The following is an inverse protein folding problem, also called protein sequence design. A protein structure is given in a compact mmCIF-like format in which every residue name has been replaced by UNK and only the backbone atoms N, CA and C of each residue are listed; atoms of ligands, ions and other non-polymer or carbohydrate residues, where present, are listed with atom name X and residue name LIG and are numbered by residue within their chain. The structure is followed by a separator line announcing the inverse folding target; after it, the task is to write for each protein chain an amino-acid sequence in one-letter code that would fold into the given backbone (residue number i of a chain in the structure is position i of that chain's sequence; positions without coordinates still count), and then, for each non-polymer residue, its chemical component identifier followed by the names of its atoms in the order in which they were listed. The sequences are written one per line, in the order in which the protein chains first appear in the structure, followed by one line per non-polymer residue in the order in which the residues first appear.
data_IF_725857043976
#
_entry.id   IF_725857043976
#
_cell.length_a   1.000
_cell.length_b   1.000
_cell.length_c   1.000
_cell.angle_alpha   90.00
_cell.angle_beta   90.00
_cell.angle_gamma   90.00
#
_symmetry.space_group_name_H-M   'P 1'
#
loop_
_entity.id
_entity.type
_entity.pdbx_description
1 polymer ?
#
# COMPACT_ATOMS: atom_id res chain seq x y z
N UNK A 1 20.51 -4.23 6.73
CA UNK A 1 21.19 -2.87 6.94
C UNK A 1 20.53 -2.58 8.29
N UNK A 2 21.78 -1.67 9.08
CA UNK A 2 21.57 -0.90 10.54
C UNK A 2 21.91 0.43 10.32
N UNK A 3 21.82 0.97 11.44
CA UNK A 3 22.16 2.74 11.23
C UNK A 3 23.86 2.63 12.01
N UNK A 4 24.47 3.54 12.37
CA UNK A 4 25.63 3.89 13.40
C UNK A 4 25.32 3.42 14.76
N UNK A 5 23.79 3.58 15.63
CA UNK A 5 23.13 3.01 16.59
C UNK A 5 23.20 1.32 17.10
N UNK A 6 23.16 0.52 15.33
CA UNK A 6 22.60 -0.47 15.57
C UNK A 6 21.34 -1.07 15.11
N UNK A 7 20.64 0.21 15.40
CA UNK A 7 18.82 -0.32 14.93
C UNK A 7 18.72 -0.74 13.63
N UNK A 8 17.83 -1.60 13.35
CA UNK A 8 17.45 -2.14 12.03
C UNK A 8 16.58 -0.90 10.98
N UNK A 9 17.31 -0.57 10.01
CA UNK A 9 16.32 0.14 9.24
C UNK A 9 15.90 -0.59 8.44
N UNK A 10 16.12 -1.68 7.39
CA UNK A 10 15.58 -2.39 6.29
C UNK A 10 16.59 -3.63 5.91
N UNK A 11 16.05 -4.50 4.97
CA UNK A 11 16.30 -6.10 4.66
C UNK A 11 16.77 -5.78 3.31
N UNK A 12 18.53 -6.07 3.04
CA UNK A 12 18.30 -5.76 1.55
C UNK A 12 17.97 -7.17 1.28
N UNK A 13 17.32 -6.90 -0.27
CA UNK A 13 16.38 -8.04 -0.75
C UNK A 13 16.47 -8.35 -2.37
N UNK A 14 17.14 -7.13 -2.88
CA UNK A 14 17.70 -6.79 -4.23
C UNK A 14 19.19 -6.64 -4.74
N UNK A 15 19.63 -6.96 -5.50
CA UNK A 15 21.06 -6.55 -6.36
C UNK A 15 20.49 -6.45 -7.89
N UNK A 16 20.37 -4.96 -8.35
CA UNK A 16 20.27 -4.93 -9.77
C UNK A 16 21.60 -4.71 -10.27
N UNK A 17 21.99 -5.90 -11.13
CA UNK A 17 23.19 -5.58 -12.06
C UNK A 17 23.05 -6.26 -13.10
N UNK A 18 23.34 -5.40 -14.14
CA UNK A 18 23.38 -6.25 -15.53
C UNK A 18 24.70 -7.33 -15.92
N UNK A 19 25.38 -6.95 -14.81
CA UNK A 19 26.88 -8.17 -15.27
C UNK A 19 27.05 -8.96 -14.11
N UNK A 20 26.35 -9.49 -13.04
CA UNK A 20 26.60 -10.12 -11.89
C UNK A 20 28.10 -9.37 -10.88
N UNK A 21 28.05 -8.05 -11.16
CA UNK A 21 29.11 -7.28 -10.22
C UNK A 21 28.16 -5.94 -9.63
N UNK A 22 28.78 -5.80 -8.55
CA UNK A 22 28.01 -5.40 -7.56
C UNK A 22 28.22 -3.67 -7.53
N UNK A 23 27.85 -2.92 -8.35
CA UNK A 23 27.55 -1.40 -8.57
C UNK A 23 27.66 -0.70 -7.98
N UNK A 24 26.91 -0.76 -6.48
CA UNK A 24 26.69 -0.28 -5.47
C UNK A 24 25.23 -0.06 -5.07
N UNK A 25 24.47 -0.53 -5.87
CA UNK A 25 22.53 -0.39 -5.83
C UNK A 25 22.25 -1.71 -5.14
N UNK A 26 21.60 -1.27 -3.66
CA UNK A 26 21.14 -2.25 -2.79
C UNK A 26 19.64 -1.79 -2.38
N UNK A 27 18.92 -2.49 -2.97
CA UNK A 27 17.42 -1.98 -2.64
C UNK A 27 16.78 -2.91 -0.97
N UNK A 28 16.29 -1.89 -0.21
CA UNK A 28 16.22 -2.33 0.66
C UNK A 28 14.44 -2.78 1.21
N UNK A 29 13.76 -3.64 1.66
CA UNK A 29 13.04 -3.26 2.26
C UNK A 29 12.57 -2.65 3.28
N UNK A 30 11.75 -1.56 3.66
CA UNK A 30 11.54 -0.98 5.05
C UNK A 30 11.22 -1.99 6.27
N UNK A 31 11.68 -1.54 7.19
CA UNK A 31 11.85 -2.64 8.59
C UNK A 31 10.39 -2.38 9.03
N UNK A 32 9.62 -1.56 8.83
CA UNK A 32 8.10 -1.33 9.16
C UNK A 32 7.12 -2.32 8.34
N UNK A 33 7.37 -2.50 7.07
CA UNK A 33 7.06 -3.64 5.92
C UNK A 33 7.24 -4.94 7.15
N UNK A 34 8.39 -5.41 7.23
CA UNK A 34 8.92 -6.05 7.66
C UNK A 34 8.40 -6.81 8.86
N UNK A 35 8.13 -5.76 10.09
CA UNK A 35 7.45 -5.97 10.81
C UNK A 35 6.10 -6.17 11.16
N UNK A 36 5.37 -5.75 10.04
CA UNK A 36 3.54 -5.98 10.01
C UNK A 36 4.15 -7.22 9.29
N UNK A 37 4.36 -7.60 8.00
CA UNK A 37 4.60 -8.85 7.93
C UNK A 37 4.80 -10.07 8.88
N UNK A 38 5.39 -9.91 9.73
CA UNK A 38 5.96 -10.51 10.72
C UNK A 38 4.58 -11.40 11.84
N UNK A 39 4.27 -10.06 11.99
CA UNK A 39 2.65 -9.82 12.92
C UNK A 39 1.77 -10.34 12.04
N UNK A 40 1.56 -10.28 10.81
CA UNK A 40 0.29 -10.77 10.28
C UNK A 40 0.42 -12.39 10.17
N UNK A 41 1.54 -12.80 9.99
CA UNK A 41 2.16 -14.29 9.97
C UNK A 41 2.21 -14.88 11.24
N UNK A 42 2.38 -14.31 11.88
CA UNK A 42 2.18 -14.76 13.69
C UNK A 42 0.47 -14.57 14.41
N UNK A 43 -0.11 -13.86 13.61
CA UNK A 43 -1.32 -13.34 13.94
C UNK A 43 -2.57 -14.30 13.26
N UNK A 44 -2.41 -14.26 12.06
CA UNK A 44 -3.36 -14.98 11.01
C UNK A 44 -2.77 -15.99 9.98
N UNK A 45 -1.07 -16.41 10.16
CA UNK A 45 -0.97 -16.90 9.26
C UNK A 45 -0.92 -16.83 7.80
N UNK A 46 -1.47 -15.76 7.37
CA UNK A 46 -1.22 -15.23 6.15
C UNK A 46 -1.00 -13.47 5.80
N UNK A 47 -0.23 -12.95 5.28
CA UNK A 47 0.05 -11.71 5.05
C UNK A 47 -1.70 -11.08 4.70
N UNK A 48 -1.35 -9.88 5.55
CA UNK A 48 -2.92 -9.00 5.30
C UNK A 48 -2.92 -8.12 4.44
N UNK A 49 -2.84 -7.83 2.99
CA UNK A 49 -2.38 -6.55 2.10
C UNK A 49 -3.83 -6.27 2.04
N UNK A 50 -3.63 -5.02 2.26
CA UNK A 50 -4.81 -3.76 1.85
C UNK A 50 -4.50 -3.34 0.34
N UNK A 51 -5.83 -3.13 -0.02
CA UNK A 51 -5.58 -2.30 -1.70
C UNK A 51 -6.44 -0.83 -1.62
N UNK A 52 -6.48 0.29 -2.41
CA UNK A 52 -7.83 1.27 -2.97
C UNK A 52 -8.27 0.30 -3.76
N UNK A 53 -7.97 -0.21 -4.49
CA UNK A 53 -8.87 -0.54 -6.16
C UNK A 53 -8.61 0.49 -6.75
N UNK A 54 -7.30 1.11 -7.28
CA UNK A 54 -7.13 1.89 -8.60
C UNK A 54 -6.13 1.43 -9.30
N UNK A 55 -6.07 1.87 -10.53
CA UNK A 55 -5.01 1.94 -11.52
C UNK A 55 -4.73 3.06 -11.39
N UNK A 56 -3.25 3.21 -11.33
CA UNK A 56 -2.39 4.41 -10.98
C UNK A 56 -1.29 4.92 -11.77
N UNK A 57 -0.88 5.62 -12.02
CA UNK A 57 0.35 6.20 -12.52
C UNK A 57 1.07 7.54 -12.33
N UNK A 58 2.21 7.36 -12.44
CA UNK A 58 2.96 8.64 -11.94
C UNK A 58 2.24 9.81 -12.57
N UNK A 59 2.24 11.23 -11.80
CA UNK A 59 1.84 12.77 -12.44
C UNK A 59 2.85 13.16 -13.35
N UNK A 60 2.75 13.08 -15.23
CA UNK A 60 3.43 13.63 -15.82
C UNK A 60 3.52 15.20 -16.16
N UNK A 61 4.45 15.78 -16.48
CA UNK A 61 4.48 17.19 -16.77
C UNK A 61 2.93 17.54 -17.55
N UNK A 62 2.79 16.77 -18.65
CA UNK A 62 1.96 16.87 -19.57
C UNK A 62 1.10 16.83 -19.05
N UNK A 63 0.04 15.98 -18.32
CA UNK A 63 -1.38 15.38 -17.69
C UNK A 63 -1.50 16.37 -16.61
N UNK A 64 -0.36 16.98 -15.73
CA UNK A 64 -0.41 18.34 -14.91
C UNK A 64 -1.00 19.37 -15.57
N UNK A 65 -0.97 19.63 -16.58
CA UNK A 65 -1.17 21.02 -17.36
C UNK A 65 -2.43 21.56 -17.44
N UNK A 66 -2.90 19.40 -18.33
CA UNK A 66 -4.20 19.49 -18.74
C UNK A 66 -5.76 19.50 -17.15
N UNK A 67 -4.88 19.47 -16.08
CA UNK A 67 -5.39 19.06 -14.57
C UNK A 67 -5.36 20.46 -13.96
N UNK A 68 -4.56 21.64 -14.57
CA UNK A 68 -4.19 22.96 -14.11
C UNK A 68 -4.06 22.45 -12.56
N UNK A 69 -2.72 21.40 -12.69
CA UNK A 69 -1.60 21.55 -11.45
C UNK A 69 -0.81 21.94 -11.74
N UNK A 70 -0.48 22.94 -10.26
CA UNK A 70 0.69 23.97 -10.39
C UNK A 70 2.06 22.70 -10.60
N UNK A 71 1.51 21.91 -9.19
CA UNK A 71 3.22 20.92 -9.27
C UNK A 71 2.62 19.56 -9.34
N UNK A 72 3.90 19.15 -10.21
CA UNK A 72 4.48 18.13 -10.98
C UNK A 72 4.58 16.74 -10.34
N UNK A 73 3.49 16.69 -8.96
CA UNK A 73 4.00 15.76 -7.68
C UNK A 73 2.87 14.99 -7.61
N UNK A 74 3.00 13.66 -7.45
CA UNK A 74 1.94 12.99 -6.84
C UNK A 74 1.63 11.82 -7.98
N UNK A 75 0.38 11.15 -7.35
CA UNK A 75 -0.11 9.89 -8.35
C UNK A 75 -1.22 9.96 -8.75
N UNK A 76 -1.44 9.99 -10.11
CA UNK A 76 -2.44 10.20 -10.65
C UNK A 76 -3.73 8.76 -10.54
N UNK A 77 -4.89 8.35 -10.70
CA UNK A 77 -5.71 7.61 -10.34
C UNK A 77 -6.53 7.33 -12.20
N UNK A 78 -6.45 6.67 -12.83
CA UNK A 78 -6.63 6.44 -13.98
C UNK A 78 -7.92 5.93 -14.24
N UNK A 79 -8.07 4.55 -13.42
CA UNK A 79 -9.13 3.76 -13.04
C UNK A 79 -9.34 3.49 -11.81
N UNK A 80 -10.85 3.32 -11.73
CA UNK A 80 -11.04 2.71 -10.57
C UNK A 80 -11.27 1.23 -10.33
N UNK A 81 -11.42 0.59 -9.73
CA UNK A 81 -12.11 -0.86 -10.18
C UNK A 81 -13.30 -1.03 -8.81
N UNK A 82 -14.29 -1.35 -9.25
CA UNK A 82 -15.70 -2.07 -8.74
C UNK A 82 -15.38 -2.69 -7.35
N UNK A 83 -16.02 -2.46 -6.15
CA UNK A 83 -15.78 -3.15 -4.97
C UNK A 83 -14.48 -2.44 -4.29
N UNK A 84 -13.74 -1.44 -4.95
CA UNK A 84 -12.49 -1.16 -4.47
C UNK A 84 -12.53 -0.32 -3.42
N UNK A 85 -11.66 0.24 -2.30
CA UNK A 85 -11.65 1.48 -0.93
C UNK A 85 -12.15 2.59 -1.93
N UNK A 86 -11.31 3.11 -2.78
CA UNK A 86 -11.46 4.43 -3.95
C UNK A 86 -13.09 4.72 -4.42
N UNK A 87 -14.22 3.59 -4.73
CA UNK A 87 -15.07 3.49 -5.41
C UNK A 87 -15.64 4.41 -4.14
N UNK A 88 -15.99 3.92 -2.66
CA UNK A 88 -16.50 3.46 -1.98
C UNK A 88 -16.31 4.76 -0.98
N UNK A 89 -15.20 5.36 -1.34
CA UNK A 89 -15.12 6.56 -0.65
C UNK A 89 -15.04 8.39 -1.47
N UNK A 90 -15.43 7.83 -2.42
CA UNK A 90 -15.65 9.39 -3.66
C UNK A 90 -14.25 9.54 -4.16
N UNK A 91 -13.61 9.12 -4.21
CA UNK A 91 -11.97 9.12 -5.07
C UNK A 91 -12.77 8.62 -6.65
N UNK A 92 -11.97 9.73 -7.38
CA UNK A 92 -12.63 10.04 -9.21
C UNK A 92 -11.72 9.49 -9.67
N UNK A 93 -11.97 9.28 -11.11
CA UNK A 93 -10.96 9.13 -12.00
C UNK A 93 -10.21 10.71 -12.67
N UNK A 94 -8.66 10.78 -12.46
CA UNK A 94 -8.35 11.42 -12.84
C UNK A 94 -7.80 12.72 -11.65
N UNK A 95 -8.48 12.05 -10.40
CA UNK A 95 -7.47 12.73 -9.20
C UNK A 95 -6.47 12.68 -8.73
N UNK A 96 -5.32 13.29 -8.20
CA UNK A 96 -4.72 13.32 -8.41
C UNK A 96 -3.91 12.80 -6.19
N UNK A 97 -3.47 11.85 -6.33
CA UNK A 97 -3.06 11.53 -4.83
C UNK A 97 -1.44 12.03 -4.74
N UNK A 98 -1.64 12.96 -3.22
CA UNK A 98 -0.56 14.06 -3.47
C UNK A 98 -0.20 13.54 -1.85
N UNK A 99 -1.33 12.67 -0.77
CA UNK A 99 -0.51 12.46 0.66
C UNK A 99 -1.64 11.62 1.29
N UNK A 100 -0.80 10.40 1.57
CA UNK A 100 -1.40 9.64 2.44
C UNK A 100 -1.22 9.33 4.31
N UNK A 101 -1.93 9.88 5.19
CA UNK A 101 -2.07 10.00 6.48
C UNK A 101 -1.10 11.26 6.63
N UNK A 102 -0.66 10.87 7.20
CA UNK A 102 1.11 12.33 7.34
C UNK A 102 2.06 12.44 6.49
N UNK A 103 2.00 11.48 5.52
CA UNK A 103 3.47 11.46 4.53
C UNK A 103 2.82 11.89 3.22
N UNK A 104 3.97 12.78 2.46
CA UNK A 104 3.58 12.98 1.37
C UNK A 104 4.19 11.97 0.28
N UNK A 105 3.45 12.01 -1.18
CA UNK A 105 3.35 10.33 -1.96
C UNK A 105 3.59 11.69 -3.33
N UNK A 106 4.93 11.60 -3.89
CA UNK A 106 5.60 12.12 -5.03
C UNK A 106 5.16 11.01 -6.45
N UNK A 107 5.39 9.66 -5.55
CA UNK A 107 5.55 8.78 -7.22
C UNK A 107 4.58 7.60 -6.23
N UNK A 108 4.26 6.47 -7.24
CA UNK A 108 3.47 5.78 -7.47
C UNK A 108 3.73 4.87 -6.65
N UNK A 109 5.17 3.82 -6.40
CA UNK A 109 6.31 3.32 -5.82
C UNK A 109 5.76 3.71 -4.25
N UNK A 110 6.08 5.04 -3.66
CA UNK A 110 6.24 5.60 -2.27
C UNK A 110 4.35 5.50 -1.93
N UNK A 111 3.14 5.99 -2.80
CA UNK A 111 2.32 5.60 -2.73
C UNK A 111 1.81 3.82 -1.83
N UNK A 112 2.46 2.88 -3.17
CA UNK A 112 2.28 1.75 -2.46
C UNK A 112 3.24 1.01 -1.48
N UNK A 113 4.35 1.85 -1.22
CA UNK A 113 4.76 1.54 0.15
C UNK A 113 4.10 2.20 1.45
N UNK A 114 3.50 3.26 1.25
CA UNK A 114 2.47 3.39 2.30
C UNK A 114 1.44 2.63 2.12
N UNK A 115 0.87 2.57 1.43
CA UNK A 115 -0.33 1.32 1.50
C UNK A 115 -0.29 0.09 1.90
N UNK A 116 1.29 -0.66 1.45
CA UNK A 116 1.44 -1.64 2.16
C UNK A 116 1.59 -1.93 3.47
N UNK A 117 1.27 -0.39 4.93
CA UNK A 117 2.07 -0.77 5.78
C UNK A 117 0.45 -0.65 6.68
N UNK A 118 -0.26 -0.74 6.35
CA UNK A 118 -2.07 -0.87 6.43
C UNK A 118 -2.85 -2.02 6.42
N UNK A 119 -3.65 -2.67 6.70
CA UNK A 119 -4.12 -3.67 6.77
C UNK A 119 -5.55 -3.28 6.41
N UNK A 120 -6.64 -4.68 5.68
CA UNK A 120 -7.64 -4.24 5.08
C UNK A 120 -8.82 -3.72 6.75
N UNK A 121 -9.53 -3.05 6.13
CA UNK A 121 -10.13 -2.52 7.15
C UNK A 121 -9.51 -0.99 7.96
N UNK A 122 -8.57 -1.01 7.51
CA UNK A 122 -7.51 0.97 8.30
C UNK A 122 -8.16 1.70 7.81
N UNK A 123 -9.00 2.77 8.64
CA UNK A 123 -9.48 3.90 8.02
C UNK A 123 -8.02 4.95 7.67
N UNK A 124 -8.06 5.43 6.60
CA UNK A 124 -6.97 6.04 6.25
C UNK A 124 -7.29 7.54 5.30
N UNK A 125 -6.88 8.44 5.96
CA UNK A 125 -6.82 9.93 5.17
C UNK A 125 -5.90 9.83 3.57
N UNK A 126 -6.17 10.28 3.22
CA UNK A 126 -6.08 10.14 1.88
C UNK A 126 -5.87 11.65 0.98
N UNK A 127 -5.20 12.70 1.29
CA UNK A 127 -5.62 13.66 0.35
C UNK A 127 -5.01 13.37 -1.20
N UNK A 128 -6.49 14.08 -1.43
CA UNK A 128 -6.03 14.38 -2.99
C UNK A 128 -6.40 15.85 -3.68
N UNK A 129 -5.94 16.09 -5.06
CA UNK A 129 -5.81 17.27 -5.95
C UNK A 129 -6.78 16.85 -7.07
N UNK A 130 -7.93 17.47 -6.50
CA UNK A 130 -9.19 17.45 -7.86
C UNK A 130 -9.07 19.04 -8.66
N UNK A 131 -8.62 18.78 -9.92
CA UNK A 131 -8.78 20.19 -10.96
C UNK A 131 -8.27 21.18 -9.95
N UNK A 132 -7.17 21.10 -9.50
CA UNK A 132 -6.42 22.28 -8.74
C UNK A 132 -6.92 22.38 -7.58
N UNK A 133 -8.08 21.78 -6.82
CA UNK A 133 -8.57 21.83 -5.24
C UNK A 133 -8.20 20.70 -4.57
N UNK A 134 -7.62 20.81 -3.66
CA UNK A 134 -7.21 20.03 -2.45
C UNK A 134 -7.87 19.46 -1.86
N UNK A 135 -8.57 18.32 -1.68
CA UNK A 135 -9.72 17.30 -0.34
C UNK A 135 -8.74 16.46 0.28
N UNK A 136 -9.63 16.16 1.42
CA UNK A 136 -9.32 14.66 1.96
C UNK A 136 -10.40 14.36 2.48
N UNK A 137 -9.93 12.87 1.99
CA UNK A 137 -11.10 11.80 1.82
C UNK A 137 -10.21 10.80 3.41
N UNK A 138 -11.59 10.58 3.67
CA UNK A 138 -11.22 9.37 4.71
C UNK A 138 -11.61 7.86 4.02
N UNK A 139 -10.51 7.22 3.45
CA UNK A 139 -10.67 6.05 2.88
C UNK A 139 -10.39 4.37 3.77
N UNK A 140 -11.58 3.95 4.10
CA UNK A 140 -11.38 2.20 4.29
C UNK A 140 -11.01 1.26 3.73
N UNK A 141 -9.80 0.65 3.82
CA UNK A 141 -8.97 -0.11 2.99
C UNK A 141 -9.67 -1.64 3.06
N UNK A 142 -9.37 -1.87 2.01
CA UNK A 142 -10.14 -3.11 1.55
C UNK A 142 -9.24 -4.10 1.52
N UNK A 143 -9.67 -5.35 1.26
CA UNK A 143 -8.32 -6.46 0.62
C UNK A 143 -8.75 -6.57 -0.83
N UNK A 144 -8.00 -7.39 -1.48
CA UNK A 144 -8.23 -7.20 -2.93
C UNK A 144 -9.55 -8.17 -3.52
N UNK A 145 -9.88 -8.98 -3.01
CA UNK A 145 -11.73 -9.26 -2.93
C UNK A 145 -12.62 -7.99 -2.57
N UNK A 146 -12.32 -7.21 -1.75
CA UNK A 146 -13.42 -5.97 -1.82
C UNK A 146 -14.05 -6.17 -0.40
N UNK A 147 -13.31 -7.05 0.35
CA UNK A 147 -14.21 -6.67 1.62
C UNK A 147 -13.43 -6.28 2.76
N UNK A 148 -13.60 -6.14 4.18
CA UNK A 148 -12.26 -6.01 4.82
C UNK A 148 -12.22 -6.98 6.14
N UNK A 149 -12.49 -8.50 5.25
CA UNK A 149 -12.22 -10.02 6.25
C UNK A 149 -10.66 -10.10 6.47
N UNK A 150 -10.32 -10.27 7.67
CA UNK A 150 -9.32 -11.12 7.76
C UNK A 150 -9.39 -12.50 6.46
N UNK A 151 -8.04 -12.20 6.03
CA UNK A 151 -7.48 -13.60 5.28
C UNK A 151 -7.17 -14.37 5.91
N UNK A 152 -7.46 -15.83 6.38
CA UNK A 152 -7.14 -16.54 7.34
C UNK A 152 -6.53 -17.86 6.44
N UNK A 153 -5.64 -18.36 6.43
CA UNK A 153 -5.12 -19.60 6.15
C UNK A 153 -5.88 -20.58 6.56
N UNK A 154 -7.16 -20.39 6.52
CA UNK A 154 -7.85 -21.80 7.24
C UNK A 154 -7.18 -23.35 6.16
N UNK A 155 -6.14 -23.59 6.58
CA UNK A 155 -5.86 -24.94 5.86
C UNK A 155 -6.44 -26.26 6.79
N UNK A 156 -6.90 -25.73 8.09
CA UNK A 156 -7.91 -26.78 8.68
C UNK A 156 -9.16 -26.95 8.29
N UNK A 157 -10.38 -26.16 7.60
CA UNK A 157 -11.21 -25.99 7.38
C UNK A 157 -11.44 -26.69 5.70
N UNK A 158 -10.13 -26.33 5.00
CA UNK A 158 -10.18 -26.85 3.74
C UNK A 158 -9.91 -28.00 3.94
N UNK A 159 -9.18 -29.00 4.97
CA UNK A 159 -8.61 -30.11 4.67
C UNK A 159 -9.98 -31.10 5.72
N UNK A 160 -10.75 -30.13 5.93
CA UNK A 160 -11.66 -30.94 6.85
C UNK A 160 -11.91 -31.55 7.87
N UNK A 161 -10.92 -30.57 8.93
CA UNK A 161 -10.69 -31.15 10.13
C UNK A 161 -11.14 -30.44 11.00
N UNK A 162 -11.89 -30.57 11.76
CA UNK A 162 -12.81 -30.10 13.18
C UNK A 162 -11.96 -30.03 14.55
N UNK A 163 -11.03 -29.34 15.02
CA UNK A 163 -10.30 -28.90 16.51
C UNK A 163 -11.30 -28.67 17.21
N UNK A 164 -11.49 -29.71 17.97
CA UNK A 164 -12.15 -28.81 19.40
C UNK A 164 -11.22 -28.57 20.10
N UNK A 165 -11.51 -27.81 21.13
CA UNK A 165 -10.82 -27.34 22.28
C UNK A 165 -10.71 -28.43 23.30
N UNK A 166 -9.49 -29.02 24.07
CA UNK A 166 -9.00 -30.03 24.74
C UNK A 166 -9.89 -29.03 26.22
N UNK A 167 -10.67 -29.42 26.79
CA UNK A 167 -10.80 -28.45 28.09
C UNK A 167 -10.52 -29.31 29.19
N UNK A 168 -9.94 -29.12 29.71
CA UNK A 168 -8.60 -28.88 30.99
C UNK A 168 -9.75 -29.79 31.81
#
# INVERSE_FOLDING_TARGET
MVNTRGELIGINTAIASRTGSYSGYSFAIPSSIVRKVISDLMEFGVVQRAVLGVQINDLSAEKAKELNIEKIEGVIVEQIFDGGSAKSSGIEISDVIIKIGAIKVGKVAELQEQISKYRPGDAIKVTINRKGKIKEIDVILKNKSGNTEIVSNDLVTALGANLEELSA
#
